data_IF_468187881602
#
_entry.id   IF_468187881602
#
_cell.length_a   1.000
_cell.length_b   1.000
_cell.length_c   1.000
_cell.angle_alpha   90.00
_cell.angle_beta   90.00
_cell.angle_gamma   90.00
#
_symmetry.space_group_name_H-M   'P 1'
#
loop_
_entity.id
_entity.type
_entity.pdbx_description
1 polymer ?
#
# COMPACT_ATOMS: atom_id res chain seq x y z
N UNK A 1 10.12 -10.22 16.67
CA UNK A 1 9.27 -9.24 15.66
C UNK A 1 9.04 -9.98 14.91
N UNK A 2 8.16 -10.02 14.12
CA UNK A 2 7.47 -10.93 12.89
C UNK A 2 8.10 -10.00 12.01
N UNK A 3 8.91 -10.84 10.72
CA UNK A 3 9.06 -10.48 9.74
C UNK A 3 8.03 -10.17 9.23
N UNK A 4 8.49 -8.46 8.52
CA UNK A 4 7.31 -8.12 7.71
C UNK A 4 7.37 -7.92 6.37
N UNK A 5 6.07 -8.42 5.69
CA UNK A 5 6.30 -8.90 4.31
C UNK A 5 5.95 -7.96 3.22
N UNK A 6 4.86 -7.14 3.86
CA UNK A 6 3.90 -6.28 3.12
C UNK A 6 3.48 -4.83 3.97
N UNK A 7 4.03 -3.86 2.75
CA UNK A 7 3.46 -2.80 3.16
C UNK A 7 2.25 -2.12 2.64
N UNK A 8 1.39 -1.57 3.55
CA UNK A 8 0.16 -0.69 3.21
C UNK A 8 0.56 0.63 3.07
N UNK A 9 0.48 1.21 1.57
CA UNK A 9 0.68 2.23 1.19
C UNK A 9 -0.07 3.03 0.70
N UNK A 10 -0.35 4.60 0.34
CA UNK A 10 -1.85 5.06 0.21
C UNK A 10 -1.19 6.49 -0.09
N UNK A 11 -2.04 7.40 0.20
CA UNK A 11 -1.58 9.18 -0.33
C UNK A 11 -1.90 9.32 -1.50
N UNK A 12 -2.57 10.37 -1.33
CA UNK A 12 -2.87 11.61 -2.55
C UNK A 12 -1.66 12.25 -3.36
N UNK A 13 -1.16 12.27 -2.57
CA UNK A 13 -0.30 13.29 -3.05
C UNK A 13 1.23 13.03 -3.11
N UNK A 14 0.98 12.44 -1.37
CA UNK A 14 2.60 12.01 -1.01
C UNK A 14 2.00 10.65 -0.42
N UNK A 15 3.16 9.85 -0.59
CA UNK A 15 3.27 8.32 0.26
C UNK A 15 3.14 8.35 1.91
N UNK A 16 2.29 7.34 2.36
CA UNK A 16 1.76 7.52 3.87
C UNK A 16 1.77 6.00 3.54
N UNK A 17 2.69 5.41 4.51
CA UNK A 17 2.68 4.10 4.61
C UNK A 17 1.72 3.73 6.59
N UNK A 18 0.72 3.21 5.80
CA UNK A 18 -0.37 2.96 7.15
C UNK A 18 0.07 1.30 7.81
N UNK A 19 0.79 0.57 7.44
CA UNK A 19 1.57 -0.05 8.27
C UNK A 19 2.08 -1.45 7.38
N UNK A 20 2.99 -2.26 8.30
CA UNK A 20 3.46 -3.34 7.91
C UNK A 20 2.80 -4.90 8.23
N UNK A 21 2.67 -5.85 7.66
CA UNK A 21 2.11 -7.23 7.99
C UNK A 21 2.93 -7.81 7.42
N UNK A 22 2.81 -9.38 7.87
CA UNK A 22 3.63 -10.76 7.65
C UNK A 22 3.23 -11.43 6.47
N UNK A 23 1.21 -11.27 6.48
CA UNK A 23 0.87 -12.02 5.51
C UNK A 23 0.08 -11.23 4.18
N UNK A 24 -0.05 -11.43 3.13
CA UNK A 24 -1.25 -10.76 2.44
C UNK A 24 -2.59 -10.29 2.64
N UNK A 25 -3.11 -11.42 3.50
CA UNK A 25 -4.59 -11.01 4.18
C UNK A 25 -4.78 -10.33 5.47
N UNK A 26 -3.56 -10.31 6.04
CA UNK A 26 -3.38 -9.21 7.08
C UNK A 26 -3.28 -7.82 6.45
N UNK A 27 -2.09 -7.38 5.31
CA UNK A 27 -2.03 -6.18 4.33
C UNK A 27 -3.38 -6.27 3.36
N UNK A 28 -4.11 -6.81 3.03
CA UNK A 28 -6.00 -7.13 2.59
C UNK A 28 -6.78 -6.45 3.53
N UNK A 29 -6.68 -6.74 5.06
CA UNK A 29 -7.49 -6.46 5.96
C UNK A 29 -7.16 -5.13 6.60
N UNK A 30 -5.85 -4.68 6.67
CA UNK A 30 -5.27 -3.05 6.96
C UNK A 30 -5.56 -2.42 6.10
N UNK A 31 -5.38 -2.41 4.36
CA UNK A 31 -5.62 -1.53 3.38
C UNK A 31 -7.15 -0.95 3.07
N UNK A 32 -8.17 -1.95 3.79
CA UNK A 32 -9.73 -2.06 3.85
C UNK A 32 -9.83 -1.16 5.10
N UNK A 33 -9.07 -1.20 6.44
CA UNK A 33 -9.43 -0.33 7.66
C UNK A 33 -8.85 1.08 7.05
N UNK A 34 -7.78 1.35 6.07
CA UNK A 34 -6.98 2.79 5.86
C UNK A 34 -7.81 3.80 4.34
N UNK A 35 -8.61 3.29 4.36
CA UNK A 35 -9.02 3.75 3.21
C UNK A 35 -9.34 5.36 3.44
N UNK A 36 -9.02 6.37 2.51
CA UNK A 36 -8.54 6.93 2.10
C UNK A 36 -10.06 8.07 1.22
N UNK A 37 -10.06 9.43 1.51
CA UNK A 37 -10.76 10.01 0.76
C UNK A 37 -10.00 11.06 0.25
N UNK A 38 -9.85 11.16 -1.26
CA UNK A 38 -9.12 11.85 -2.10
C UNK A 38 -10.30 12.82 -3.03
N UNK A 39 -9.93 14.42 -2.54
CA UNK A 39 -10.32 15.09 -2.28
C UNK A 39 -10.36 15.66 -4.34
N UNK A 40 -9.36 15.48 -5.19
CA UNK A 40 -9.31 15.47 -6.25
C UNK A 40 -10.52 14.90 -7.40
N UNK A 41 -11.56 14.80 -6.67
CA UNK A 41 -12.78 14.48 -7.29
C UNK A 41 -12.77 12.62 -7.81
N UNK A 42 -11.58 12.19 -7.13
CA UNK A 42 -11.39 10.53 -7.28
C UNK A 42 -12.28 9.50 -5.80
N UNK A 43 -12.70 10.11 -5.15
CA UNK A 43 -13.33 9.61 -3.94
C UNK A 43 -12.33 8.67 -3.08
N UNK A 44 -13.48 7.83 -2.85
CA UNK A 44 -12.81 6.71 -2.04
C UNK A 44 -11.37 6.02 -2.70
N UNK A 45 -10.64 5.86 -2.07
CA UNK A 45 -9.32 5.04 -2.39
C UNK A 45 -8.98 4.10 -1.32
N UNK A 46 -8.66 2.74 -1.73
CA UNK A 46 -8.24 2.23 -0.42
C UNK A 46 -6.59 2.09 -0.83
N UNK A 47 -5.81 2.12 0.00
CA UNK A 47 -3.83 1.91 -0.16
C UNK A 47 -3.71 0.67 -0.85
N UNK A 48 -2.68 0.62 -1.71
CA UNK A 48 -2.31 -0.20 -2.14
C UNK A 48 -1.25 -0.89 -1.30
N UNK A 49 -0.91 -2.41 -1.78
CA UNK A 49 -0.07 -3.13 -0.97
C UNK A 49 1.40 -3.84 -2.08
N UNK A 50 2.30 -2.84 -0.93
CA UNK A 50 3.91 -3.64 -1.67
C UNK A 50 4.05 -4.81 -0.93
N UNK A 51 4.93 -5.48 -1.54
CA UNK A 51 6.45 -6.37 -1.14
C UNK A 51 6.87 -5.65 -0.31
N UNK A 52 7.22 -5.78 1.25
CA UNK A 52 8.39 -5.28 1.81
C UNK A 52 10.13 -5.34 1.13
N UNK A 53 10.48 -6.48 0.22
CA UNK A 53 11.46 -6.11 -0.60
C UNK A 53 11.34 -4.62 -1.36
N UNK A 54 10.43 -4.79 -2.13
CA UNK A 54 10.02 -3.60 -3.06
C UNK A 54 9.66 -1.95 -2.42
N UNK A 55 9.86 -1.87 -1.39
CA UNK A 55 9.82 -0.52 -0.32
C UNK A 55 11.32 -0.42 0.41
N UNK A 56 11.65 1.25 0.60
CA UNK A 56 12.57 1.92 1.12
C UNK A 56 12.06 2.81 2.14
N UNK A 57 13.04 2.74 3.10
CA UNK A 57 13.10 3.74 4.35
C UNK A 57 13.44 4.71 4.21
N UNK A 58 12.92 5.79 3.99
CA UNK A 58 13.91 7.48 3.85
C UNK A 58 14.51 7.72 5.14
N UNK A 59 15.09 8.82 5.26
CA UNK A 59 16.13 9.33 6.37
C UNK A 59 15.12 9.67 7.57
N UNK A 60 13.81 10.08 7.29
CA UNK A 60 13.24 10.74 8.01
C UNK A 60 12.32 9.52 8.67
N UNK A 61 12.22 7.95 8.44
CA UNK A 61 11.90 7.13 8.94
C UNK A 61 10.81 6.47 7.95
N UNK A 62 10.08 7.04 6.74
CA UNK A 62 9.25 7.55 6.22
C UNK A 62 8.99 5.64 5.71
N UNK A 63 8.31 4.83 5.16
CA UNK A 63 8.56 3.64 4.08
C UNK A 63 7.67 4.18 3.19
N UNK A 64 8.52 4.12 1.84
CA UNK A 64 7.89 4.43 0.76
C UNK A 64 8.00 2.94 -0.35
N UNK A 65 7.40 2.67 -1.62
CA UNK A 65 7.83 2.04 -2.64
C UNK A 65 8.94 2.52 -3.11
N UNK A 66 10.05 1.55 -2.97
CA UNK A 66 11.21 2.16 -3.79
C UNK A 66 11.14 2.52 -5.31
N UNK A 67 11.31 3.90 -5.32
CA UNK A 67 11.44 4.59 -7.10
C UNK A 67 12.67 4.32 -7.92
N UNK A 68 13.58 3.74 -7.32
CA UNK A 68 14.60 3.37 -7.90
C UNK A 68 14.92 1.66 -8.70
N UNK A 69 14.04 0.87 -7.94
CA UNK A 69 12.99 -0.11 -9.08
C UNK A 69 12.15 0.12 -9.50
N UNK A 70 12.61 0.42 -10.75
CA UNK A 70 11.16 0.92 -11.93
C UNK A 70 9.85 -0.18 -11.68
N UNK A 71 10.30 -0.91 -11.31
CA UNK A 71 9.59 -1.99 -10.69
C UNK A 71 8.70 -2.56 -9.38
N UNK A 72 8.59 -1.25 -8.72
CA UNK A 72 7.84 -1.11 -7.33
C UNK A 72 6.14 -1.00 -7.45
N UNK A 73 5.57 -2.20 -7.92
CA UNK A 73 4.55 -2.36 -8.30
C UNK A 73 3.54 -2.92 -7.32
N UNK A 74 2.58 -2.56 -6.91
CA UNK A 74 1.80 -2.51 -5.87
C UNK A 74 1.05 -4.28 -6.20
N UNK A 75 1.97 -5.11 -5.14
CA UNK A 75 1.33 -7.12 -5.21
C UNK A 75 -0.47 -7.00 -5.22
N UNK A 76 -0.89 -5.74 -5.02
CA UNK A 76 -2.55 -5.93 -4.50
C UNK A 76 -2.82 -4.85 -4.74
N UNK A 77 -4.27 -4.34 -5.15
CA UNK A 77 -5.04 -3.28 -5.67
C UNK A 77 -5.95 -3.74 -5.65
N UNK A 78 -7.47 -2.71 -4.86
CA UNK A 78 -8.60 -3.10 -5.11
C UNK A 78 -9.25 -2.42 -5.79
N UNK A 79 -9.76 -2.91 -6.78
CA UNK A 79 -10.96 -2.89 -7.72
C UNK A 79 -12.74 -2.27 -6.92
N UNK A 80 -12.34 -0.87 -7.04
CA UNK A 80 -13.90 -0.22 -6.30
C UNK A 80 -15.13 -0.92 -7.21
N UNK A 81 -15.28 -0.59 -8.28
CA UNK A 81 -16.29 -0.99 -9.34
C UNK A 81 -16.52 -3.03 -9.21
N UNK A 82 -15.86 -3.56 -9.08
CA UNK A 82 -15.89 -5.08 -8.98
C UNK A 82 -15.81 -5.50 -7.83
N UNK A 83 -15.74 -4.44 -6.41
CA UNK A 83 -15.85 -4.88 -4.95
C UNK A 83 -14.46 -6.08 -4.95
N UNK A 84 -13.39 -6.09 -5.62
CA UNK A 84 -12.74 -6.79 -5.44
C UNK A 84 -10.97 -6.49 -5.43
N UNK A 85 -10.26 -7.42 -4.20
CA UNK A 85 -8.61 -7.63 -4.76
C UNK A 85 -8.41 -8.20 -6.28
N UNK A 86 -7.52 -7.19 -6.59
CA UNK A 86 -6.57 -7.58 -8.21
C UNK A 86 -5.15 -7.52 -7.57
N UNK A 87 -4.38 -8.89 -7.74
CA UNK A 87 -3.62 -9.35 -7.48
C UNK A 87 -2.07 -9.39 -8.64
N UNK A 88 -1.16 -9.05 -8.32
CA UNK A 88 -0.60 -9.24 -9.90
C UNK A 88 0.48 -10.97 -9.67
#
# INVERSE_FOLDING_TARGET
>A
MKKINYYVIGGQYEFFCHGGTPTLLGAKRLARKCQEYWDNWAGWHTPDIYAAEDCCRLDNGDIVPDRETQDARPVATWDNDAKRWIED
#
